data_IF_158058581214
#
_entry.id   IF_158058581214
#
_cell.length_a   1.000
_cell.length_b   1.000
_cell.length_c   1.000
_cell.angle_alpha   90.00
_cell.angle_beta   90.00
_cell.angle_gamma   90.00
#
_symmetry.space_group_name_H-M   'P 1'
#
loop_
_entity.id
_entity.type
_entity.pdbx_description
1 polymer ?
#
# COMPACT_ATOMS: atom_id res chain seq x y z
N UNK A 1 26.30 3.55 -37.60
CA UNK A 1 24.94 3.71 -37.39
C UNK A 1 23.79 3.05 -37.83
N UNK A 2 23.12 1.83 -37.69
CA UNK A 2 22.45 0.96 -38.41
C UNK A 2 21.27 1.58 -39.30
N UNK A 3 20.93 2.81 -38.65
CA UNK A 3 20.02 3.54 -39.10
C UNK A 3 20.22 4.66 -39.98
N UNK A 4 21.18 4.60 -40.54
CA UNK A 4 21.84 5.35 -41.70
C UNK A 4 22.44 5.27 -42.87
N UNK A 5 21.69 3.63 -43.23
CA UNK A 5 21.81 3.19 -44.45
C UNK A 5 20.56 3.27 -45.63
N UNK A 6 20.99 3.30 -46.39
CA UNK A 6 20.47 4.10 -47.56
C UNK A 6 18.96 3.04 -48.04
N UNK A 7 19.33 1.50 -47.47
CA UNK A 7 18.52 0.76 -47.65
C UNK A 7 17.59 -0.02 -46.12
N UNK A 8 17.48 0.72 -45.30
CA UNK A 8 17.03 0.65 -43.83
C UNK A 8 15.36 0.93 -44.23
N UNK A 9 14.62 -0.31 -43.64
CA UNK A 9 13.39 -0.19 -43.41
C UNK A 9 13.02 -0.40 -42.16
N UNK A 10 12.40 0.20 -41.51
CA UNK A 10 11.47 0.39 -41.03
C UNK A 10 10.12 -0.58 -40.62
N UNK A 11 10.18 -1.67 -39.91
CA UNK A 11 9.14 -2.74 -39.76
C UNK A 11 8.02 -1.61 -38.60
N UNK A 12 7.36 -2.76 -38.57
CA UNK A 12 5.69 -2.59 -37.45
C UNK A 12 5.41 -3.66 -37.35
N UNK A 13 5.48 -4.60 -36.45
CA UNK A 13 4.97 -6.32 -36.37
C UNK A 13 3.80 -6.09 -35.51
N UNK A 14 2.70 -7.34 -35.87
CA UNK A 14 1.74 -7.05 -34.95
C UNK A 14 2.08 -8.02 -33.59
N UNK A 15 0.73 -7.82 -32.51
CA UNK A 15 1.13 -8.39 -31.23
C UNK A 15 1.19 -9.84 -31.65
N UNK A 16 1.49 -10.12 -30.32
CA UNK A 16 2.47 -12.10 -30.36
C UNK A 16 3.32 -12.26 -31.57
N UNK A 17 4.24 -11.19 -32.60
CA UNK A 17 5.13 -12.11 -33.67
C UNK A 17 6.24 -11.45 -32.70
N UNK A 18 7.46 -12.18 -32.95
CA UNK A 18 9.00 -12.06 -33.03
C UNK A 18 9.45 -11.70 -34.27
N UNK A 19 10.35 -10.69 -34.71
CA UNK A 19 10.42 -10.42 -35.96
C UNK A 19 12.00 -11.26 -36.29
N UNK A 20 11.65 -11.21 -37.45
CA UNK A 20 13.15 -12.63 -38.28
C UNK A 20 13.44 -11.94 -39.04
N UNK A 21 14.96 -11.29 -38.98
CA UNK A 21 15.55 -11.12 -40.21
C UNK A 21 16.11 -12.07 -41.31
N UNK A 22 15.99 -11.83 -42.30
CA UNK A 22 15.82 -13.29 -43.51
C UNK A 22 16.49 -12.17 -44.79
N UNK A 23 17.61 -12.63 -45.37
CA UNK A 23 17.73 -11.96 -47.03
C UNK A 23 16.70 -11.95 -47.75
N UNK A 24 16.46 -10.70 -48.35
CA UNK A 24 15.32 -10.53 -49.11
C UNK A 24 13.81 -9.98 -48.36
N UNK A 25 14.00 -10.32 -46.78
CA UNK A 25 12.65 -9.99 -46.19
C UNK A 25 12.74 -8.96 -44.55
N UNK A 26 13.47 -8.21 -44.96
CA UNK A 26 14.17 -7.22 -43.81
C UNK A 26 12.98 -7.00 -42.51
N UNK A 27 11.77 -6.78 -42.85
CA UNK A 27 10.71 -6.73 -42.21
C UNK A 27 9.75 -8.18 -41.68
N UNK A 28 10.61 -9.46 -42.08
CA UNK A 28 9.73 -10.61 -41.80
C UNK A 28 9.23 -11.04 -40.08
N UNK A 29 8.50 -11.55 -39.68
CA UNK A 29 8.38 -12.38 -38.36
C UNK A 29 7.93 -13.67 -38.32
N UNK A 30 7.55 -14.00 -37.45
CA UNK A 30 7.07 -14.95 -36.80
C UNK A 30 5.93 -15.03 -35.39
N UNK A 31 4.65 -15.94 -35.69
CA UNK A 31 4.18 -15.63 -34.99
C UNK A 31 4.29 -16.40 -33.69
N UNK A 32 4.16 -16.04 -32.25
CA UNK A 32 4.49 -16.85 -30.88
C UNK A 32 3.17 -17.29 -30.40
N UNK A 33 3.23 -17.81 -29.00
CA UNK A 33 2.37 -18.10 -28.15
C UNK A 33 0.76 -18.99 -29.02
N UNK A 34 1.33 -19.84 -30.07
CA UNK A 34 0.05 -20.81 -30.59
C UNK A 34 -0.21 -19.30 -31.57
N UNK A 35 -0.11 -18.79 -31.95
CA UNK A 35 -0.97 -17.92 -33.10
C UNK A 35 -0.29 -17.98 -33.99
N UNK A 36 -1.34 -18.12 -35.31
CA UNK A 36 -0.93 -18.08 -36.59
C UNK A 36 -0.61 -16.84 -37.59
N UNK A 37 0.46 -17.03 -38.54
CA UNK A 37 0.17 -15.65 -39.39
C UNK A 37 -0.86 -15.82 -40.69
N UNK A 38 -1.13 -14.46 -40.36
CA UNK A 38 -2.63 -14.37 -41.21
C UNK A 38 -2.40 -13.23 -42.53
N UNK A 39 -2.71 -12.95 -43.34
CA UNK A 39 -3.07 -13.63 -44.21
C UNK A 39 -2.63 -14.90 -44.60
N UNK A 40 -2.43 -16.22 -44.76
CA UNK A 40 -2.13 -17.26 -45.54
C UNK A 40 -0.29 -16.66 -46.60
N UNK A 41 -1.05 -15.90 -47.75
CA UNK A 41 -0.01 -15.03 -48.35
C UNK A 41 -0.03 -13.88 -47.79
N UNK A 42 1.58 -13.54 -47.81
CA UNK A 42 2.03 -12.29 -47.27
C UNK A 42 1.31 -11.82 -45.91
N UNK A 43 1.56 -12.30 -44.61
CA UNK A 43 1.68 -12.52 -43.70
C UNK A 43 1.46 -10.95 -43.08
N UNK A 44 0.63 -10.50 -42.43
CA UNK A 44 0.48 -9.06 -41.66
C UNK A 44 0.03 -9.00 -40.44
N UNK A 45 -0.35 -10.12 -39.88
CA UNK A 45 -0.69 -10.32 -38.76
C UNK A 45 -0.85 -11.74 -38.39
N UNK A 46 -0.36 -11.89 -36.35
CA UNK A 46 -0.79 -12.77 -35.89
C UNK A 46 -2.27 -13.18 -35.03
N UNK A 47 -3.03 -14.36 -35.93
CA UNK A 47 -4.53 -14.27 -35.23
C UNK A 47 -4.47 -15.85 -34.58
N UNK A 48 -5.03 -15.95 -33.42
CA UNK A 48 -5.74 -17.15 -33.11
C UNK A 48 -6.77 -17.28 -33.70
N UNK A 49 -6.78 -18.29 -34.67
CA UNK A 49 -7.69 -18.93 -35.79
C UNK A 49 -8.70 -20.18 -35.30
N UNK A 50 -9.76 -19.53 -35.38
CA UNK A 50 -11.02 -21.03 -34.75
C UNK A 50 -10.46 -21.90 -35.12
N UNK A 51 -10.67 -23.19 -34.31
CA UNK A 51 -11.76 -23.43 -32.68
C UNK A 51 -10.59 -23.07 -31.79
N UNK A 52 -9.21 -22.64 -31.59
CA UNK A 52 -8.52 -21.86 -30.87
C UNK A 52 -8.99 -20.68 -29.96
N UNK A 53 -8.97 -20.65 -28.57
CA UNK A 53 -9.04 -19.78 -28.31
C UNK A 53 -7.53 -18.81 -27.43
N UNK A 54 -7.75 -17.40 -27.10
CA UNK A 54 -6.42 -16.94 -26.39
C UNK A 54 -6.64 -16.98 -24.86
N UNK A 55 -5.99 -17.50 -24.07
CA UNK A 55 -5.99 -17.59 -22.46
C UNK A 55 -5.12 -17.50 -22.03
N UNK A 56 -4.68 -16.07 -21.26
CA UNK A 56 -3.31 -15.85 -20.55
C UNK A 56 -1.95 -15.48 -21.33
N UNK A 57 -2.52 -15.12 -23.06
CA UNK A 57 -1.71 -14.95 -23.86
C UNK A 57 -1.43 -15.47 -24.60
N UNK A 58 -1.74 -16.49 -24.68
CA UNK A 58 -1.52 -18.14 -25.18
C UNK A 58 -2.60 -18.10 -26.25
N UNK A 59 -2.43 -18.65 -27.60
CA UNK A 59 -3.90 -19.10 -28.42
C UNK A 59 -3.45 -20.73 -28.37
N UNK A 60 -4.63 -21.66 -28.19
CA UNK A 60 -4.41 -22.93 -28.00
C UNK A 60 -6.02 -23.25 -28.03
N UNK A 61 -5.92 -24.74 -27.85
CA UNK A 61 -7.12 -25.72 -27.88
C UNK A 61 -7.36 -25.66 -26.23
N UNK A 62 -8.40 -24.84 -25.42
CA UNK A 62 -8.89 -24.96 -24.36
C UNK A 62 -10.46 -25.23 -24.12
N UNK A 63 -10.80 -26.08 -23.20
CA UNK A 63 -11.50 -26.37 -22.76
C UNK A 63 -12.46 -24.90 -21.93
N UNK A 64 -11.92 -24.18 -20.80
CA UNK A 64 -12.24 -22.68 -20.45
C UNK A 64 -10.58 -22.14 -20.30
N UNK A 65 -10.89 -20.91 -20.67
CA UNK A 65 -9.25 -20.57 -20.02
C UNK A 65 -9.31 -20.25 -18.41
N UNK A 66 -8.15 -21.24 -17.64
CA UNK A 66 -8.21 -20.96 -16.13
C UNK A 66 -7.87 -18.82 -15.61
N UNK A 67 -8.69 -18.71 -15.48
CA UNK A 67 -8.39 -17.16 -15.00
C UNK A 67 -7.25 -17.60 -13.84
N UNK A 68 -6.56 -16.50 -14.06
CA UNK A 68 -4.96 -16.55 -12.72
C UNK A 68 -5.89 -16.97 -11.59
N UNK A 69 -4.64 -17.31 -10.00
CA UNK A 69 -4.97 -17.61 -9.46
C UNK A 69 -5.80 -16.40 -8.30
N UNK A 70 -7.08 -16.75 -7.92
CA UNK A 70 -7.88 -14.97 -7.48
C UNK A 70 -7.23 -14.76 -6.30
N UNK A 71 -6.95 -13.47 -6.30
CA UNK A 71 -6.51 -12.89 -5.59
C UNK A 71 -7.39 -13.09 -4.26
N UNK A 72 -7.15 -13.12 -3.21
CA UNK A 72 -8.11 -12.91 -1.91
C UNK A 72 -8.45 -11.03 -2.20
N UNK A 73 -8.99 -10.43 -2.28
CA UNK A 73 -9.41 -9.12 -2.31
C UNK A 73 -9.71 -9.63 -0.33
N UNK A 74 -9.00 -8.74 0.45
CA UNK A 74 -9.51 -8.78 1.92
C UNK A 74 -10.68 -8.30 2.25
N UNK A 75 -11.52 -9.49 2.48
CA UNK A 75 -12.93 -8.88 2.95
C UNK A 75 -13.21 -8.51 3.81
N UNK A 76 -12.35 -8.73 4.94
CA UNK A 76 -12.57 -8.00 6.07
C UNK A 76 -13.22 -6.87 6.74
N UNK A 77 -12.78 -5.46 5.73
CA UNK A 77 -13.69 -4.17 5.67
C UNK A 77 -14.80 -4.87 4.73
N UNK A 78 -15.04 -5.24 4.36
CA UNK A 78 -16.79 -5.62 3.68
C UNK A 78 -17.68 -6.31 5.26
N UNK A 79 -17.41 -6.66 5.81
CA UNK A 79 -17.89 -7.42 7.18
C UNK A 79 -17.60 -6.73 8.59
N UNK A 80 -16.56 -5.61 8.72
CA UNK A 80 -16.50 -5.32 10.00
C UNK A 80 -17.35 -3.46 9.60
N UNK A 81 -18.44 -3.81 9.75
CA UNK A 81 -19.93 -2.95 9.96
C UNK A 81 -20.04 -2.53 10.80
N UNK A 82 -19.70 -0.87 12.02
CA UNK A 82 -20.05 -0.49 13.12
C UNK A 82 -20.98 0.68 12.97
N UNK A 83 -21.57 1.28 14.35
CA UNK A 83 -22.70 1.87 14.02
C UNK A 83 -22.27 3.68 13.28
N UNK A 84 -22.89 3.85 13.75
CA UNK A 84 -22.87 5.63 13.74
C UNK A 84 -21.67 6.14 14.61
N UNK A 85 -20.61 6.80 14.28
CA UNK A 85 -19.73 7.57 15.18
C UNK A 85 -18.83 6.39 15.88
N UNK A 86 -18.62 5.45 15.00
CA UNK A 86 -17.67 4.15 15.47
C UNK A 86 -17.00 3.95 14.23
N UNK A 87 -15.57 3.24 14.77
CA UNK A 87 -15.28 2.80 13.60
C UNK A 87 -14.33 1.23 14.17
N UNK A 88 -14.07 0.27 13.02
CA UNK A 88 -14.37 -0.77 13.36
C UNK A 88 -12.08 -0.88 13.29
N UNK A 89 -12.08 -1.47 14.63
CA UNK A 89 -10.87 -1.32 14.65
C UNK A 89 -10.40 -2.99 14.84
N UNK A 90 -8.73 -3.45 14.46
CA UNK A 90 -8.45 -4.67 14.72
C UNK A 90 -8.30 -5.33 16.43
N UNK A 91 -8.11 -6.03 16.78
CA UNK A 91 -7.77 -6.36 17.93
C UNK A 91 -6.40 -7.13 18.35
N UNK A 92 -5.80 -6.26 19.10
CA UNK A 92 -4.47 -6.89 19.60
C UNK A 92 -4.31 -8.38 20.19
N UNK A 93 -3.55 -9.11 19.49
CA UNK A 93 -2.94 -10.69 19.88
C UNK A 93 -4.03 -11.80 18.94
N UNK A 94 -4.80 -11.34 17.98
CA UNK A 94 -5.35 -11.93 16.84
C UNK A 94 -4.51 -11.79 15.68
N UNK A 95 -4.04 -13.09 14.73
CA UNK A 95 -3.08 -13.23 14.15
C UNK A 95 -3.09 -11.94 13.16
N UNK A 96 -2.12 -11.43 13.28
CA UNK A 96 -1.07 -10.03 12.45
C UNK A 96 -1.93 -10.16 10.41
N UNK A 97 -1.79 -11.43 10.21
CA UNK A 97 -2.21 -11.84 9.04
C UNK A 97 -3.71 -11.90 8.55
N UNK A 98 -4.67 -12.58 9.54
CA UNK A 98 -5.71 -12.46 9.41
C UNK A 98 -6.85 -11.14 9.19
N UNK A 99 -6.57 -10.00 10.36
CA UNK A 99 -7.44 -9.26 10.78
C UNK A 99 -9.14 -9.66 11.35
N UNK A 100 -9.28 -10.68 11.83
CA UNK A 100 -10.77 -11.60 11.80
C UNK A 100 -11.15 -11.20 13.39
N UNK A 101 -10.43 -10.99 13.77
CA UNK A 101 -10.84 -10.17 15.25
C UNK A 101 -11.03 -8.78 15.06
N UNK A 102 -12.04 -7.68 14.98
CA UNK A 102 -12.43 -6.61 15.29
C UNK A 102 -13.11 -5.91 16.13
N UNK A 103 -13.18 -4.62 16.48
CA UNK A 103 -14.73 -4.31 17.48
C UNK A 103 -14.64 -2.54 16.67
N UNK A 104 -15.45 -2.65 17.69
CA UNK A 104 -16.32 -1.14 17.13
C UNK A 104 -15.44 -0.12 18.24
N UNK A 105 -14.83 1.37 18.07
CA UNK A 105 -14.43 1.76 18.58
C UNK A 105 -14.49 3.44 17.80
N UNK A 106 -15.07 4.22 19.56
CA UNK A 106 -15.33 5.44 19.21
C UNK A 106 -13.77 6.05 19.24
N UNK A 107 -13.03 6.44 18.08
CA UNK A 107 -11.75 6.82 18.30
C UNK A 107 -11.83 8.54 18.30
N UNK A 108 -12.84 9.16 18.55
CA UNK A 108 -13.14 10.64 18.38
C UNK A 108 -13.22 10.76 20.12
N UNK A 109 -13.14 10.10 20.98
CA UNK A 109 -12.99 9.49 22.65
C UNK A 109 -12.20 9.31 23.03
N UNK A 110 -11.84 7.68 22.02
CA UNK A 110 -10.92 6.84 22.83
C UNK A 110 -9.51 7.05 22.89
N UNK A 111 -9.33 6.57 24.23
CA UNK A 111 -7.68 7.48 24.38
C UNK A 111 -6.30 6.60 23.68
N UNK A 112 -6.93 4.91 23.88
CA UNK A 112 -5.91 4.24 23.22
C UNK A 112 -5.84 4.54 21.79
N UNK A 113 -7.18 4.66 21.10
CA UNK A 113 -7.12 5.03 19.78
C UNK A 113 -7.87 6.03 19.26
N UNK A 114 -7.30 7.12 19.61
CA UNK A 114 -7.55 8.38 19.38
C UNK A 114 -6.99 8.98 18.12
N UNK A 115 -7.90 9.29 17.32
CA UNK A 115 -7.71 9.79 15.64
C UNK A 115 -7.77 8.51 15.27
N UNK A 116 -7.94 7.49 15.26
CA UNK A 116 -7.80 6.64 14.43
C UNK A 116 -7.83 4.97 14.79
N UNK A 117 -7.69 3.78 14.72
CA UNK A 117 -7.64 2.83 15.15
C UNK A 117 -6.27 2.63 15.99
N UNK A 118 -5.78 1.93 16.66
CA UNK A 118 -4.18 1.73 17.38
C UNK A 118 -3.72 0.62 16.50
N UNK A 119 -4.83 -0.41 16.18
CA UNK A 119 -4.73 -1.34 15.01
C UNK A 119 -5.69 -1.44 14.10
N UNK A 120 -5.17 -0.95 12.76
CA UNK A 120 -6.06 -0.49 11.82
C UNK A 120 -6.36 -1.89 10.99
N UNK A 121 -7.84 -2.19 10.45
CA UNK A 121 -7.52 -3.39 9.95
C UNK A 121 -7.37 -3.37 8.21
N UNK A 122 -6.85 -2.73 7.72
CA UNK A 122 -5.86 -2.70 6.52
C UNK A 122 -5.11 -1.53 6.36
N UNK A 123 -4.32 -0.96 5.15
CA UNK A 123 -3.03 -0.08 5.37
C UNK A 123 -3.60 1.33 4.92
N UNK A 124 -4.68 1.81 5.02
CA UNK A 124 -5.65 2.81 4.64
C UNK A 124 -6.31 3.37 5.63
N UNK A 125 -6.93 2.58 6.69
CA UNK A 125 -7.30 2.88 7.74
C UNK A 125 -6.68 4.25 8.63
N UNK A 126 -7.17 5.02 9.27
CA UNK A 126 -6.49 6.09 10.04
C UNK A 126 -5.85 5.27 11.36
N UNK A 127 -4.24 5.62 11.59
CA UNK A 127 -3.86 5.19 12.39
C UNK A 127 -4.35 6.21 13.82
N UNK A 128 -4.56 5.27 14.96
CA UNK A 128 -4.69 6.18 16.05
C UNK A 128 -3.31 6.41 16.84
N UNK A 129 -3.27 7.13 18.08
CA UNK A 129 -2.43 7.74 19.04
C UNK A 129 -3.21 6.83 20.29
N UNK A 130 -2.45 6.57 20.71
CA UNK A 130 -2.40 6.30 22.48
C UNK A 130 -1.89 7.45 23.06
N UNK A 131 -3.02 8.69 23.69
CA UNK A 131 -2.69 9.57 24.25
C UNK A 131 -2.16 9.20 25.91
N UNK A 132 -2.47 8.09 26.64
CA UNK A 132 -1.82 8.04 27.64
C UNK A 132 -0.45 7.42 27.98
N UNK A 133 0.36 6.86 26.07
CA UNK A 133 1.53 6.96 26.30
C UNK A 133 2.71 8.13 26.14
N UNK A 134 1.66 9.12 26.32
CA UNK A 134 2.37 10.64 26.03
C UNK A 134 3.35 10.85 27.14
N UNK A 135 4.50 11.07 26.85
CA UNK A 135 5.77 10.78 27.74
C UNK A 135 5.44 12.27 29.17
N UNK A 136 5.39 12.21 30.62
CA UNK A 136 5.42 13.06 31.67
C UNK A 136 3.59 13.54 32.21
N UNK A 137 2.75 12.95 31.25
CA UNK A 137 1.44 13.37 31.00
C UNK A 137 0.34 12.66 32.66
N UNK A 138 -0.37 13.45 32.93
CA UNK A 138 -0.95 12.43 34.70
C UNK A 138 -2.57 12.83 34.12
N UNK A 139 -3.09 13.60 32.90
CA UNK A 139 -4.41 13.68 33.22
C UNK A 139 -4.75 14.14 30.97
N UNK A 140 -5.09 13.53 30.85
CA UNK A 140 -4.88 13.50 29.45
C UNK A 140 -6.80 13.46 28.94
N UNK A 141 -6.66 14.13 27.82
CA UNK A 141 -8.10 13.59 26.70
C UNK A 141 -8.30 13.27 25.07
N UNK A 142 -8.84 12.00 24.85
CA UNK A 142 -9.50 12.09 23.21
C UNK A 142 -10.52 12.88 23.15
N UNK A 143 -10.38 14.49 22.55
CA UNK A 143 -11.24 14.91 22.34
C UNK A 143 -11.73 15.43 20.68
N UNK A 144 -12.33 15.05 19.90
CA UNK A 144 -12.33 15.07 18.32
C UNK A 144 -11.19 14.34 17.75
N UNK A 145 -10.99 13.23 18.17
CA UNK A 145 -9.99 12.53 17.61
C UNK A 145 -8.66 13.14 17.62
N UNK A 146 -8.28 14.53 18.57
CA UNK A 146 -7.12 14.64 19.16
C UNK A 146 -7.18 14.48 20.36
N UNK A 147 -5.67 14.22 21.03
CA UNK A 147 -5.15 14.20 22.26
C UNK A 147 -4.76 15.41 22.79
N UNK A 148 -5.55 15.90 24.06
CA UNK A 148 -5.64 17.04 24.97
C UNK A 148 -5.25 16.93 26.18
N UNK A 149 -4.12 17.37 26.82
CA UNK A 149 -3.26 17.37 28.04
C UNK A 149 -3.92 18.18 28.81
N UNK A 150 -4.42 17.83 29.92
CA UNK A 150 -5.32 18.48 30.82
C UNK A 150 -3.76 19.15 31.78
N UNK A 151 -3.14 18.00 32.40
CA UNK A 151 -2.26 18.04 33.25
C UNK A 151 -0.74 17.39 33.36
N UNK A 152 0.68 17.97 33.31
CA UNK A 152 1.34 16.65 33.36
C UNK A 152 2.22 16.87 35.10
N UNK A 153 2.83 15.72 35.00
CA UNK A 153 3.58 15.09 36.01
C UNK A 153 4.48 16.38 36.37
N UNK A 154 4.62 16.37 37.75
CA UNK A 154 5.57 17.02 38.69
C UNK A 154 7.09 17.28 37.61
N UNK A 155 7.64 18.73 37.37
CA UNK A 155 8.88 18.89 36.52
C UNK A 155 8.55 18.97 34.56
N UNK A 156 7.73 18.68 34.79
CA UNK A 156 6.87 18.92 32.95
C UNK A 156 5.91 19.78 33.41
N UNK A 157 5.60 20.77 32.14
CA UNK A 157 4.98 21.41 31.71
C UNK A 157 3.87 21.57 30.37
N UNK A 158 3.19 21.63 30.29
CA UNK A 158 2.24 21.81 29.16
C UNK A 158 2.34 22.29 27.93
N UNK A 159 2.67 21.52 26.69
CA UNK A 159 3.15 22.20 25.28
C UNK A 159 1.98 23.40 24.81
N UNK A 160 2.61 24.37 24.45
CA UNK A 160 1.77 25.75 24.07
C UNK A 160 0.63 25.14 23.04
N UNK A 161 0.59 24.06 22.64
CA UNK A 161 -0.55 23.51 21.39
C UNK A 161 -1.55 22.56 22.35
N UNK A 162 -0.98 22.28 23.49
CA UNK A 162 -1.93 21.36 24.16
C UNK A 162 -1.74 20.01 24.69
N UNK A 163 -0.44 19.53 23.44
CA UNK A 163 -0.57 18.54 22.73
C UNK A 163 0.43 17.35 23.41
N UNK A 164 1.20 17.92 24.38
CA UNK A 164 2.45 17.32 25.01
C UNK A 164 2.79 17.88 26.60
N UNK A 165 3.47 16.90 27.40
CA UNK A 165 4.42 17.50 28.20
C UNK A 165 6.00 17.47 28.07
N UNK A 166 6.48 18.93 28.23
CA UNK A 166 7.88 19.12 27.80
C UNK A 166 8.55 19.25 29.53
N UNK A 167 9.53 19.40 29.55
CA UNK A 167 10.20 19.40 31.13
C UNK A 167 10.24 20.82 30.99
N UNK A 168 9.68 21.14 32.46
CA UNK A 168 10.36 22.37 32.89
C UNK A 168 11.74 23.37 32.89
N UNK A 169 11.60 24.46 32.47
CA UNK A 169 13.17 24.89 32.28
C UNK A 169 14.21 25.27 33.32
N UNK A 170 13.09 25.15 34.61
CA UNK A 170 14.16 25.15 36.03
C UNK A 170 14.50 23.68 36.17
N UNK A 171 14.50 22.33 35.27
CA UNK A 171 15.15 21.24 35.63
C UNK A 171 16.51 21.70 34.62
N UNK A 172 16.52 22.05 33.65
CA UNK A 172 17.58 22.01 32.30
C UNK A 172 18.64 23.23 32.79
N UNK A 173 18.33 24.15 33.78
CA UNK A 173 18.98 25.24 34.42
C UNK A 173 20.27 24.01 35.55
N UNK A 174 19.75 23.08 36.08
CA UNK A 174 20.35 22.66 37.11
C UNK A 174 21.24 21.53 37.21
N UNK A 175 21.96 20.88 35.64
CA UNK A 175 22.87 20.25 35.38
C UNK A 175 24.50 21.16 35.01
N UNK A 176 24.00 22.42 35.12
CA UNK A 176 25.49 23.28 34.40
C UNK A 176 26.23 24.14 36.03
N UNK A 177 25.53 24.49 37.13
CA UNK A 177 26.58 24.52 38.01
C UNK A 177 27.32 24.15 39.20
N UNK A 178 27.37 23.09 39.07
CA UNK A 178 28.11 22.27 40.46
C UNK A 178 29.52 21.10 39.72
N UNK A 179 29.28 21.77 38.89
CA UNK A 179 31.35 21.02 38.59
C UNK A 179 31.90 21.99 38.04
N UNK A 180 33.02 22.95 38.70
CA UNK A 180 33.99 23.57 38.51
C UNK A 180 34.56 23.92 40.00
N UNK A 181 35.61 22.87 39.82
CA UNK A 181 37.12 23.29 40.11
C UNK A 181 37.17 23.59 41.97
N UNK A 182 37.83 23.27 42.80
CA UNK A 182 38.40 23.48 43.82
C UNK A 182 39.77 22.69 43.61
N UNK A 183 41.57 22.69 43.08
CA UNK A 183 42.28 22.18 42.92
C UNK A 183 43.48 23.58 42.99
#
# INVERSE_FOLDING_TARGET
MLNASKDHQKCVYPDNADPVCASGTPCGFKCKNGFTASPDKHPIDCLCKFPHKVCNGVCGSFKACPSGKPFRRDALRKRAICGEGLTACGIFGHSSFSHEAWECINTATDLESCGGCAFPLDAFSPHGLDCTAIPGVTDVSCVAGACVVRRCAPGFVTSDDGTFCVASQSMLQQDVASSFDWA
#
